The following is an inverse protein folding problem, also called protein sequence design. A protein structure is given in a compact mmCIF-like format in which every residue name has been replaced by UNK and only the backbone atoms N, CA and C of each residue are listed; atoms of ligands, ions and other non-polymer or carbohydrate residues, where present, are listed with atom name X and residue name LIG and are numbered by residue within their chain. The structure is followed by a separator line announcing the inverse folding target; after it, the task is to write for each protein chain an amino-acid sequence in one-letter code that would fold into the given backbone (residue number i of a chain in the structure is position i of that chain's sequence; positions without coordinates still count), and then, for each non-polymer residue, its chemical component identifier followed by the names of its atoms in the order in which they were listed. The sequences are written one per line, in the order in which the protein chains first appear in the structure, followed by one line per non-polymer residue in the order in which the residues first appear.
data_IF_810345372935
#
_entry.id   IF_810345372935
#
_cell.length_a   1.000
_cell.length_b   1.000
_cell.length_c   1.000
_cell.angle_alpha   90.00
_cell.angle_beta   90.00
_cell.angle_gamma   90.00
#
_symmetry.space_group_name_H-M   'P 1'
#
loop_
_entity.id
_entity.type
_entity.pdbx_description
1 polymer ?
#
# COMPACT_ATOMS: atom_id res chain seq x y z
N UNK A 1 18.82 60.24 -39.95
CA UNK A 1 18.27 58.60 -39.68
C UNK A 1 18.88 58.27 -38.20
N UNK A 2 17.95 58.34 -37.63
CA UNK A 2 17.51 58.04 -36.06
C UNK A 2 17.50 56.86 -36.14
N UNK A 3 18.59 55.97 -35.42
CA UNK A 3 18.12 54.45 -34.73
C UNK A 3 17.13 53.96 -33.50
N UNK A 4 16.49 53.80 -33.77
CA UNK A 4 15.94 53.44 -32.19
C UNK A 4 16.24 52.48 -31.53
N UNK A 5 16.71 52.12 -30.38
CA UNK A 5 17.36 51.17 -29.45
C UNK A 5 16.30 51.32 -28.48
N UNK A 6 15.40 49.57 -28.88
CA UNK A 6 14.52 49.04 -27.98
C UNK A 6 15.36 48.66 -26.63
N UNK A 7 15.45 49.23 -25.54
CA UNK A 7 15.96 48.17 -24.10
C UNK A 7 14.99 47.28 -23.31
N UNK A 8 14.77 46.18 -23.65
CA UNK A 8 14.05 45.69 -22.87
C UNK A 8 14.28 44.99 -21.72
N UNK A 9 13.95 45.54 -20.34
CA UNK A 9 14.41 44.76 -19.23
C UNK A 9 13.42 43.76 -18.96
N UNK A 10 13.79 42.72 -19.19
CA UNK A 10 13.70 41.63 -18.42
C UNK A 10 13.46 41.61 -16.44
N UNK A 11 12.47 42.00 -15.96
CA UNK A 11 11.93 41.65 -14.67
C UNK A 11 12.28 40.03 -14.31
N UNK A 12 13.21 39.85 -13.74
CA UNK A 12 12.82 38.27 -12.98
C UNK A 12 12.12 38.85 -11.32
N UNK A 13 11.10 38.03 -11.53
CA UNK A 13 9.89 38.00 -10.45
C UNK A 13 10.84 36.37 -9.64
N UNK A 14 11.53 36.79 -8.77
CA UNK A 14 11.72 35.37 -8.22
C UNK A 14 10.07 35.98 -7.25
N UNK A 15 9.26 34.74 -7.29
CA UNK A 15 8.49 34.89 -6.36
C UNK A 15 9.33 33.25 -5.34
N UNK A 16 9.93 34.15 -4.20
CA UNK A 16 9.85 32.93 -2.92
C UNK A 16 8.64 32.24 -2.47
N UNK A 17 8.64 31.00 -3.03
CA UNK A 17 7.02 30.27 -2.47
C UNK A 17 7.37 30.48 -1.18
N UNK A 18 7.14 31.16 -0.39
CA UNK A 18 6.53 31.53 0.90
C UNK A 18 6.22 29.57 1.34
N UNK A 19 6.69 28.88 2.08
CA UNK A 19 6.04 27.41 2.88
C UNK A 19 4.84 27.80 3.26
N UNK A 20 3.46 26.98 3.38
CA UNK A 20 2.76 27.44 4.11
C UNK A 20 3.17 27.71 5.93
N UNK A 21 2.34 28.49 6.88
CA UNK A 21 2.96 28.72 8.22
C UNK A 21 3.46 27.54 8.71
N UNK A 22 2.07 26.67 8.52
CA UNK A 22 1.43 25.60 8.93
C UNK A 22 1.59 24.48 7.95
N UNK A 23 2.53 22.89 8.58
CA UNK A 23 2.47 21.70 7.64
C UNK A 23 1.16 21.64 8.48
N UNK A 24 0.22 21.20 7.21
CA UNK A 24 -1.41 20.69 7.51
C UNK A 24 -1.04 19.51 7.89
N UNK A 25 -1.26 18.30 9.01
CA UNK A 25 -0.48 17.23 9.70
C UNK A 25 -0.82 16.19 8.36
N UNK A 26 0.30 15.69 7.98
CA UNK A 26 -0.23 14.64 6.20
C UNK A 26 -1.00 13.75 6.66
N UNK A 27 -2.06 13.77 5.86
CA UNK A 27 -3.36 13.41 5.84
C UNK A 27 -3.46 11.88 6.52
N UNK A 28 -2.43 11.05 6.85
CA UNK A 28 -2.59 9.80 7.35
C UNK A 28 -2.33 10.24 8.98
N UNK A 29 -1.76 11.53 9.54
CA UNK A 29 -2.04 11.55 11.13
C UNK A 29 -3.50 12.44 11.02
N UNK A 30 -3.95 12.90 10.25
CA UNK A 30 -5.73 13.36 10.68
C UNK A 30 -6.41 11.96 10.87
N UNK A 31 -5.64 11.01 9.55
CA UNK A 31 -6.92 9.89 10.23
C UNK A 31 -6.29 9.01 11.20
N UNK A 32 -4.88 8.74 11.14
CA UNK A 32 -5.00 8.12 12.90
C UNK A 32 -5.21 8.69 14.07
N UNK A 33 -5.19 10.39 14.12
CA UNK A 33 -6.26 10.76 15.12
C UNK A 33 -7.20 10.67 15.50
N UNK A 34 -8.13 10.93 13.75
CA UNK A 34 -9.48 10.39 14.14
C UNK A 34 -9.98 8.91 14.45
N UNK A 35 -9.38 7.92 14.18
CA UNK A 35 -9.24 6.63 14.67
C UNK A 35 -8.61 6.23 15.87
N UNK A 36 -8.09 7.15 16.32
CA UNK A 36 -7.35 7.14 17.84
C UNK A 36 -8.70 7.62 18.80
N UNK A 37 -9.75 8.24 18.65
CA UNK A 37 -10.65 8.74 19.24
C UNK A 37 -12.34 7.50 18.96
N UNK A 38 -11.50 6.67 18.05
CA UNK A 38 -12.48 5.27 17.40
C UNK A 38 -11.93 4.38 18.65
N UNK A 39 -12.61 4.59 19.86
CA UNK A 39 -12.30 2.81 20.32
C UNK A 39 -12.69 1.90 19.40
N UNK A 40 -11.88 1.17 19.14
CA UNK A 40 -12.11 0.01 18.70
C UNK A 40 -12.37 -0.60 19.93
N UNK A 41 -13.83 -0.66 20.35
CA UNK A 41 -14.08 -2.18 20.67
C UNK A 41 -13.31 -3.04 21.03
N UNK A 42 -12.44 -3.06 20.62
CA UNK A 42 -11.80 -4.52 21.40
C UNK A 42 -12.52 -5.08 22.71
N UNK A 43 -14.13 -5.41 22.29
CA UNK A 43 -14.77 -6.22 23.19
C UNK A 43 -13.61 -7.33 23.44
N UNK A 44 -13.57 -6.90 24.93
CA UNK A 44 -13.13 -8.54 25.38
C UNK A 44 -13.67 -9.72 24.85
N UNK A 45 -14.04 -10.24 23.99
CA UNK A 45 -14.31 -11.66 23.34
C UNK A 45 -13.46 -11.88 22.21
N UNK A 46 -12.23 -12.50 23.14
CA UNK A 46 -11.35 -13.30 23.00
C UNK A 46 -11.53 -14.96 22.21
N UNK A 47 -12.87 -14.42 21.12
CA UNK A 47 -12.61 -15.97 20.16
C UNK A 47 -12.38 -15.85 18.92
N UNK A 48 -11.22 -15.08 18.71
CA UNK A 48 -10.01 -15.31 17.56
C UNK A 48 -9.20 -14.04 17.53
N UNK A 49 -8.10 -14.03 18.59
CA UNK A 49 -6.88 -13.24 18.41
C UNK A 49 -6.27 -12.78 17.16
N UNK A 50 -6.53 -11.48 16.41
CA UNK A 50 -5.86 -11.24 15.61
C UNK A 50 -4.49 -10.32 15.72
N UNK A 51 -3.53 -10.82 14.63
CA UNK A 51 -2.25 -10.03 15.08
C UNK A 51 -2.59 -8.57 15.05
N UNK A 52 -1.83 -7.79 15.91
CA UNK A 52 -1.85 -6.28 16.58
C UNK A 52 -0.38 -5.88 16.14
N UNK A 53 -0.12 -4.85 15.89
CA UNK A 53 1.31 -4.53 15.67
C UNK A 53 1.16 -2.41 15.68
N UNK A 54 2.11 -1.57 15.72
CA UNK A 54 2.40 -0.48 16.14
C UNK A 54 1.42 0.31 14.46
N UNK A 55 0.54 0.45 14.31
CA UNK A 55 0.17 1.50 13.37
C UNK A 55 1.36 2.37 13.30
N UNK A 56 1.97 2.46 12.16
CA UNK A 56 3.12 2.97 11.80
C UNK A 56 2.97 3.39 9.86
N UNK A 57 2.39 4.24 9.49
CA UNK A 57 2.17 4.70 8.13
C UNK A 57 3.72 5.33 7.41
N UNK A 58 4.11 5.70 8.22
CA UNK A 58 5.25 6.73 7.97
C UNK A 58 6.63 5.70 8.17
N UNK A 59 6.45 4.58 8.13
CA UNK A 59 7.56 3.49 7.74
C UNK A 59 8.13 3.66 6.41
N UNK A 60 8.87 3.42 6.45
CA UNK A 60 9.72 3.20 4.62
C UNK A 60 9.64 1.86 4.30
N UNK A 61 9.28 1.63 3.35
CA UNK A 61 8.79 0.07 2.40
C UNK A 61 9.90 -0.33 1.80
N UNK A 62 10.72 -1.16 1.65
CA UNK A 62 11.76 -1.85 0.94
C UNK A 62 10.71 -2.31 -0.73
N UNK A 63 11.90 -2.09 -1.82
CA UNK A 63 11.13 -1.83 -2.86
C UNK A 63 11.49 -3.30 -3.42
N UNK A 64 12.26 -3.99 -2.85
CA UNK A 64 13.07 -5.66 -2.97
C UNK A 64 13.69 -5.35 -4.00
N UNK A 65 13.93 -4.43 -4.62
CA UNK A 65 15.29 -4.28 -5.72
C UNK A 65 16.23 -4.61 -5.15
N UNK A 66 17.07 -5.79 -5.65
CA UNK A 66 18.73 -5.57 -5.31
C UNK A 66 20.00 -6.04 -6.45
N UNK A 67 19.33 -5.43 -7.74
CA UNK A 67 19.90 -5.49 -8.85
C UNK A 67 19.94 -3.60 -9.42
N UNK A 68 20.96 -3.00 -10.10
CA UNK A 68 20.61 -2.25 -10.71
C UNK A 68 20.97 -2.16 -12.03
N UNK A 69 20.60 -1.36 -13.24
CA UNK A 69 20.64 -1.36 -14.35
C UNK A 69 21.46 -0.31 -15.06
N UNK A 70 22.67 -0.28 -15.82
CA UNK A 70 23.11 0.43 -16.26
C UNK A 70 22.38 1.45 -17.76
N UNK A 71 22.51 2.40 -18.49
CA UNK A 71 21.52 3.07 -19.38
C UNK A 71 21.74 1.97 -20.89
N UNK A 72 22.48 0.62 -20.55
CA UNK A 72 22.29 -0.66 -22.23
C UNK A 72 21.62 -1.12 -21.33
N UNK A 73 20.58 -1.43 -20.29
CA UNK A 73 20.04 -2.67 -20.01
C UNK A 73 20.90 -3.53 -19.25
N UNK A 74 22.18 -3.58 -18.93
CA UNK A 74 22.71 -5.08 -18.14
C UNK A 74 22.83 -4.70 -17.22
N UNK A 75 22.23 -5.58 -15.85
CA UNK A 75 22.65 -5.63 -14.56
C UNK A 75 23.61 -5.29 -13.65
N UNK A 76 24.08 -4.38 -12.41
CA UNK A 76 25.16 -4.13 -12.25
C UNK A 76 24.90 -4.02 -10.79
N UNK A 77 25.56 -4.05 -9.92
CA UNK A 77 25.82 -4.08 -8.41
C UNK A 77 25.68 -2.51 -8.47
N UNK A 78 24.17 -2.19 -7.44
CA UNK A 78 23.41 -0.73 -6.78
C UNK A 78 24.84 0.30 -6.41
N UNK A 79 25.39 -0.52 -5.12
CA UNK A 79 26.13 0.02 -4.34
C UNK A 79 27.19 0.62 -5.13
N UNK A 80 28.06 -0.04 -6.22
CA UNK A 80 29.07 0.11 -6.91
C UNK A 80 29.12 0.98 -8.71
N UNK A 81 27.72 0.76 -9.17
CA UNK A 81 27.24 1.36 -10.70
C UNK A 81 26.33 2.37 -10.11
N UNK A 82 24.92 2.62 -9.11
CA UNK A 82 23.88 3.30 -9.41
C UNK A 82 24.01 3.63 -7.94
N UNK A 83 25.40 4.15 -6.54
CA UNK A 83 24.96 4.38 -5.39
C UNK A 83 24.03 5.46 -5.15
N UNK A 84 22.94 4.76 -3.56
CA UNK A 84 21.95 5.88 -3.72
C UNK A 84 20.72 5.36 -4.62
N UNK A 85 20.31 4.42 -5.25
CA UNK A 85 19.17 3.85 -5.82
C UNK A 85 18.46 3.07 -4.91
N UNK A 86 17.24 2.66 -5.17
CA UNK A 86 16.71 1.61 -4.72
C UNK A 86 16.87 0.55 -3.83
N UNK A 87 18.06 0.06 -4.99
CA UNK A 87 18.58 -1.58 -4.73
C UNK A 87 19.98 -1.53 -4.21
N UNK A 88 20.44 -0.07 -3.34
CA UNK A 88 21.33 0.00 -2.61
C UNK A 88 20.69 -0.30 -1.15
N UNK A 89 19.56 -0.03 -0.96
CA UNK A 89 18.87 -0.09 0.60
C UNK A 89 18.32 -1.18 0.93
N UNK A 90 19.05 -2.24 0.52
CA UNK A 90 17.94 -3.76 0.92
C UNK A 90 18.04 -4.22 2.49
N UNK A 91 16.69 -4.22 2.96
CA UNK A 91 16.15 -3.85 4.64
C UNK A 91 16.16 -3.10 4.76
N UNK A 92 16.68 -1.85 4.43
CA UNK A 92 17.16 -0.47 5.18
C UNK A 92 16.04 0.48 4.58
N UNK A 93 15.40 1.28 5.64
CA UNK A 93 15.99 1.04 7.09
C UNK A 93 14.98 -0.04 7.66
N UNK A 94 13.77 -0.88 6.94
CA UNK A 94 13.48 -1.80 7.44
C UNK A 94 13.21 -2.98 6.32
N UNK A 95 13.32 -4.19 7.09
CA UNK A 95 13.05 -5.30 6.35
C UNK A 95 11.62 -5.76 5.82
N UNK A 96 11.28 -6.46 4.16
CA UNK A 96 9.86 -6.81 4.74
C UNK A 96 9.35 -7.41 5.36
N UNK A 97 8.59 -7.23 5.80
CA UNK A 97 7.57 -8.11 7.05
C UNK A 97 6.02 -8.59 6.75
N UNK A 98 5.88 -9.85 6.31
CA UNK A 98 4.40 -10.17 6.23
C UNK A 98 3.89 -11.88 7.22
N UNK A 99 2.71 -11.43 7.81
CA UNK A 99 2.68 -12.94 8.72
C UNK A 99 0.98 -13.38 7.82
N UNK A 100 1.21 -14.45 6.87
CA UNK A 100 0.18 -15.32 6.89
C UNK A 100 -0.05 -15.82 5.48
N UNK A 101 -0.77 -16.57 4.44
CA UNK A 101 -2.35 -16.06 5.03
C UNK A 101 -2.60 -16.85 5.85
N UNK A 102 -3.48 -16.13 6.65
CA UNK A 102 -3.93 -16.83 8.30
C UNK A 102 -5.22 -16.61 8.57
N UNK A 103 -6.00 -18.32 8.21
CA UNK A 103 -7.40 -18.47 8.15
C UNK A 103 -7.89 -17.81 9.66
N UNK A 104 -9.19 -17.10 9.41
CA UNK A 104 -9.80 -16.76 10.63
C UNK A 104 -10.63 -17.93 11.42
N UNK A 105 -10.81 -17.83 12.68
CA UNK A 105 -11.19 -19.34 13.70
C UNK A 105 -12.36 -19.59 13.51
N UNK A 106 -13.55 -18.24 13.40
CA UNK A 106 -14.78 -18.62 13.12
C UNK A 106 -15.29 -18.04 11.55
N UNK A 107 -15.11 -17.40 10.67
CA UNK A 107 -15.38 -17.26 9.56
C UNK A 107 -13.70 -18.22 8.47
N UNK A 108 -14.14 -19.55 8.82
CA UNK A 108 -13.35 -20.26 8.08
C UNK A 108 -12.77 -20.25 6.71
N UNK A 109 -13.94 -19.27 5.84
CA UNK A 109 -13.26 -18.91 4.61
C UNK A 109 -12.49 -17.48 4.22
N UNK A 110 -12.10 -17.18 5.38
CA UNK A 110 -11.81 -15.37 5.52
C UNK A 110 -9.87 -15.77 5.59
N UNK A 111 -9.32 -15.23 4.93
CA UNK A 111 -7.76 -15.38 5.35
C UNK A 111 -7.41 -13.70 5.04
N UNK A 112 -6.36 -13.26 6.08
CA UNK A 112 -5.64 -11.85 5.62
C UNK A 112 -4.47 -12.33 6.07
N UNK A 113 -3.36 -11.16 5.49
CA UNK A 113 -2.37 -11.11 5.79
C UNK A 113 -2.02 -10.09 6.36
N UNK A 114 -0.81 -9.90 7.84
CA UNK A 114 -1.05 -8.87 8.74
C UNK A 114 0.31 -8.35 8.34
N UNK A 115 0.18 -6.95 7.71
CA UNK A 115 2.03 -6.52 8.10
C UNK A 115 2.48 -5.33 9.00
N UNK A 116 3.16 -6.63 9.89
CA UNK A 116 3.48 -5.95 10.94
C UNK A 116 4.34 -4.43 11.34
N UNK A 117 4.92 -4.08 10.16
CA UNK A 117 5.90 -2.73 9.57
C UNK A 117 4.85 -1.54 9.86
N UNK A 118 3.85 -1.68 9.42
CA UNK A 118 3.24 -0.39 9.35
C UNK A 118 1.44 -1.08 9.96
N UNK A 119 1.38 -2.08 10.52
CA UNK A 119 0.25 -2.28 11.44
C UNK A 119 -0.96 -2.75 10.36
N UNK A 120 -0.96 -3.37 8.74
CA UNK A 120 -2.47 -2.98 8.11
C UNK A 120 -2.60 -3.96 8.00
N UNK A 121 -3.75 -4.66 8.02
CA UNK A 121 -4.18 -6.16 7.31
C UNK A 121 -4.48 -6.37 6.20
N UNK A 122 -4.28 -6.81 5.12
CA UNK A 122 -4.82 -7.06 3.74
C UNK A 122 -5.57 -8.10 3.66
N UNK A 123 -6.63 -7.87 2.87
CA UNK A 123 -7.39 -9.43 2.70
C UNK A 123 -6.32 -10.54 1.80
N UNK A 124 -6.02 -11.64 2.11
CA UNK A 124 -5.15 -12.40 0.80
C UNK A 124 -5.13 -12.61 -0.06
N UNK A 125 -6.70 -12.83 -0.89
CA UNK A 125 -7.10 -13.20 -1.82
C UNK A 125 -7.56 -11.93 -2.76
N UNK A 126 -7.24 -11.97 -4.35
CA UNK A 126 -7.80 -10.81 -4.84
C UNK A 126 -9.53 -11.22 -4.78
N UNK A 127 -10.75 -10.54 -5.04
CA UNK A 127 -12.09 -10.29 -5.13
C UNK A 127 -12.31 -11.65 -6.45
N UNK A 128 -13.43 -13.01 -5.49
CA UNK A 128 -13.80 -13.49 -6.27
C UNK A 128 -12.91 -14.98 -6.16
N UNK A 129 -11.53 -14.60 -5.08
CA UNK A 129 -10.85 -16.24 -5.00
C UNK A 129 -11.21 -16.31 -3.72
N UNK A 130 -10.88 -17.27 -3.37
CA UNK A 130 -10.68 -17.80 -1.82
C UNK A 130 -9.93 -18.99 -1.53
N UNK A 131 -9.67 -19.29 -0.20
CA UNK A 131 -8.96 -20.80 0.50
C UNK A 131 -7.52 -19.97 0.45
N UNK A 132 -6.77 -20.95 1.27
CA UNK A 132 -5.50 -20.22 1.73
C UNK A 132 -3.86 -19.99 0.63
N UNK A 133 -4.20 -20.67 -0.65
CA UNK A 133 -3.30 -20.37 -1.72
C UNK A 133 -4.17 -19.31 -2.96
N UNK A 134 -5.83 -19.61 -2.83
CA UNK A 134 -6.48 -18.38 -3.63
C UNK A 134 -6.87 -19.11 -4.95
N UNK A 135 -6.97 -20.39 -4.85
CA UNK A 135 -7.48 -21.56 -5.73
C UNK A 135 -8.62 -21.75 -6.06
N UNK A 136 -9.59 -21.28 -5.10
CA UNK A 136 -10.79 -21.48 -5.26
C UNK A 136 -11.41 -20.02 -6.00
N UNK A 137 -12.15 -19.65 -6.37
CA UNK A 137 -13.20 -19.08 -7.51
C UNK A 137 -12.07 -18.25 -8.62
N UNK A 138 -12.36 -17.39 -9.40
CA UNK A 138 -11.41 -16.58 -10.17
C UNK A 138 -11.85 -15.23 -9.88
N UNK A 139 -10.79 -14.97 -9.79
CA UNK A 139 -10.54 -13.44 -9.74
C UNK A 139 -11.44 -12.51 -10.79
N UNK A 140 -12.29 -11.69 -9.95
CA UNK A 140 -13.43 -10.76 -10.48
C UNK A 140 -12.75 -9.27 -10.81
N UNK A 141 -12.37 -9.20 -11.95
CA UNK A 141 -11.47 -7.37 -12.15
C UNK A 141 -12.41 -6.58 -11.31
N UNK A 142 -12.18 -5.71 -10.87
CA UNK A 142 -12.83 -4.41 -10.65
C UNK A 142 -12.03 -2.99 -10.37
N UNK A 143 -13.12 -2.04 -11.47
CA UNK A 143 -12.46 -0.85 -11.57
C UNK A 143 -12.59 0.25 -10.70
N UNK A 144 -12.28 1.13 -10.72
CA UNK A 144 -12.43 2.48 -9.15
C UNK A 144 -13.66 2.81 -9.34
N UNK A 145 -14.88 2.39 -10.03
CA UNK A 145 -16.25 3.23 -9.91
C UNK A 145 -16.81 1.90 -9.05
N UNK A 146 -16.25 0.78 -9.57
CA UNK A 146 -17.01 -0.43 -8.66
C UNK A 146 -16.94 -0.61 -7.16
N UNK A 147 -15.54 -0.21 -6.89
CA UNK A 147 -14.61 -0.53 -5.67
C UNK A 147 -15.27 0.43 -5.25
N UNK A 148 -15.17 1.76 -5.48
CA UNK A 148 -16.09 2.92 -4.62
C UNK A 148 -17.13 2.71 -4.25
N UNK A 149 -18.28 2.52 -5.69
CA UNK A 149 -19.58 2.23 -5.18
C UNK A 149 -20.10 1.33 -4.73
N UNK A 150 -19.49 0.93 -4.03
CA UNK A 150 -19.90 -0.58 -2.99
C UNK A 150 -20.41 -1.51 -3.88
N UNK A 151 -20.24 -2.17 -5.05
CA UNK A 151 -20.16 -3.21 -5.76
C UNK A 151 -19.86 -4.87 -5.15
N UNK A 152 -20.11 -5.96 -5.45
CA UNK A 152 -19.37 -6.81 -4.67
C UNK A 152 -17.73 -7.30 -4.82
N UNK A 153 -17.76 -7.28 -3.56
CA UNK A 153 -16.05 -7.71 -3.58
C UNK A 153 -15.56 -5.87 -2.98
N UNK A 154 -15.95 -4.73 -3.04
CA UNK A 154 -15.31 -4.04 -2.24
C UNK A 154 -15.57 -4.11 -1.11
N UNK A 155 -14.72 -2.76 -0.39
CA UNK A 155 -14.61 -2.90 0.88
C UNK A 155 -15.87 -2.44 2.11
N UNK A 156 -16.74 -1.56 0.59
CA UNK A 156 -17.96 -2.10 1.44
C UNK A 156 -18.78 -3.07 2.03
N UNK A 157 -18.70 -3.84 0.98
CA UNK A 157 -19.40 -5.56 1.51
C UNK A 157 -18.78 -6.26 1.64
N UNK A 158 -17.48 -5.91 2.16
CA UNK A 158 -16.55 -6.68 3.08
C UNK A 158 -16.95 -6.56 5.19
N UNK A 159 -17.57 -4.97 4.71
CA UNK A 159 -17.90 -4.60 6.23
C UNK A 159 -19.06 -4.61 6.78
N UNK A 160 -19.84 -5.64 5.60
CA UNK A 160 -21.12 -5.91 5.99
C UNK A 160 -21.28 -7.50 6.08
N UNK A 161 -20.33 -8.21 5.41
CA UNK A 161 -20.36 -9.70 5.40
C UNK A 161 -20.78 -10.22 7.08
N UNK A 162 -20.58 -11.70 7.01
CA UNK A 162 -20.49 -12.61 7.81
C UNK A 162 -21.74 -11.46 9.09
N UNK A 163 -22.65 -11.93 8.61
CA UNK A 163 -23.90 -11.07 8.99
C UNK A 163 -24.23 -9.79 9.73
N UNK A 164 -22.93 -8.83 9.36
CA UNK A 164 -22.61 -7.65 9.81
C UNK A 164 -21.32 -7.57 10.96
N UNK A 165 -20.85 -8.90 10.93
CA UNK A 165 -19.36 -8.81 11.60
C UNK A 165 -17.92 -8.42 10.40
N UNK A 166 -18.11 -8.09 9.34
CA UNK A 166 -17.48 -7.92 8.51
C UNK A 166 -16.44 -9.11 7.68
N UNK A 167 -15.55 -9.01 7.55
CA UNK A 167 -14.83 -10.11 6.50
C UNK A 167 -13.85 -10.02 7.64
N UNK A 168 -13.13 -11.63 8.12
CA UNK A 168 -12.46 -11.95 9.08
C UNK A 168 -13.10 -11.33 10.71
N UNK A 169 -14.32 -10.91 10.93
CA UNK A 169 -14.38 -10.42 12.07
C UNK A 169 -13.92 -8.67 12.13
N UNK A 170 -13.90 -8.01 10.63
CA UNK A 170 -13.16 -6.54 10.35
C UNK A 170 -14.23 -5.99 9.62
N UNK A 171 -14.99 -4.59 9.99
CA UNK A 171 -15.79 -3.66 9.43
C UNK A 171 -15.08 -2.28 8.81
N UNK A 172 -13.97 -1.94 9.07
CA UNK A 172 -13.10 -1.52 8.75
C UNK A 172 -12.30 -1.24 7.33
N UNK A 173 -12.47 -1.94 6.41
CA UNK A 173 -12.00 -2.33 5.39
C UNK A 173 -12.35 -1.13 4.51
N UNK A 174 -11.23 -0.87 4.19
CA UNK A 174 -10.93 0.25 2.97
C UNK A 174 -10.05 0.36 1.90
N UNK A 175 -10.10 0.77 0.69
CA UNK A 175 -9.21 0.78 -0.58
C UNK A 175 -7.55 1.39 0.45
N UNK A 176 -6.71 1.02 0.02
CA UNK A 176 -5.08 1.34 0.63
C UNK A 176 -5.18 2.33 -0.38
N UNK A 177 -4.39 3.39 0.71
CA UNK A 177 -3.77 4.77 0.03
C UNK A 177 -2.68 4.19 -1.09
N UNK A 178 -1.80 5.43 -1.77
CA UNK A 178 -0.51 4.78 -2.90
C UNK A 178 0.15 4.27 -1.92
N UNK A 179 0.52 4.97 -1.05
CA UNK A 179 1.78 4.66 0.27
C UNK A 179 1.81 2.92 0.36
N UNK A 180 0.28 2.46 1.29
CA UNK A 180 -0.11 1.54 1.46
C UNK A 180 -0.23 -0.04 0.97
N UNK A 181 -0.39 0.20 -0.56
CA UNK A 181 -0.40 -0.34 -1.46
C UNK A 181 0.74 -0.51 -1.74
N UNK A 182 1.91 0.65 -1.86
CA UNK A 182 3.39 0.67 -2.10
C UNK A 182 4.08 -0.54 -1.41
N UNK A 183 3.61 -0.60 -0.01
CA UNK A 183 4.12 -2.11 0.81
C UNK A 183 4.15 -3.40 0.44
N UNK A 184 3.03 -3.19 -0.35
CA UNK A 184 3.11 -4.58 -0.64
C UNK A 184 3.48 -5.26 -1.88
N UNK A 185 4.22 -3.86 -2.63
CA UNK A 185 5.09 -4.69 -3.88
C UNK A 185 6.10 -4.66 -4.16
N UNK A 186 6.62 -5.59 -4.47
CA UNK A 186 7.69 -6.07 -4.67
C UNK A 186 8.76 -6.05 -6.74
N UNK A 187 9.59 -5.01 -6.25
CA UNK A 187 9.98 -4.59 -7.90
C UNK A 187 10.39 -5.84 -8.52
N UNK A 188 11.26 -6.55 -7.96
CA UNK A 188 11.89 -7.84 -8.76
C UNK A 188 10.57 -9.23 -8.84
N UNK A 189 9.86 -9.36 -8.50
CA UNK A 189 8.94 -9.97 -8.83
C UNK A 189 7.88 -9.70 -9.61
N UNK A 190 7.72 -10.70 -10.63
CA UNK A 190 6.47 -10.86 -11.90
C UNK A 190 5.21 -11.67 -11.11
N UNK A 191 4.23 -11.05 -10.78
CA UNK A 191 4.31 -9.63 -10.82
C UNK A 191 4.55 -9.20 -10.16
N UNK A 192 4.60 -7.60 -10.17
CA UNK A 192 5.37 -6.90 -8.92
C UNK A 192 4.51 -7.16 -7.70
N UNK A 193 4.79 -8.19 -6.77
CA UNK A 193 3.41 -8.45 -5.59
C UNK A 193 4.32 -8.93 -4.86
N UNK A 194 4.43 -9.21 -3.48
CA UNK A 194 5.30 -10.07 -2.29
C UNK A 194 4.50 -11.52 -2.56
N UNK A 195 4.93 -11.95 -3.68
CA UNK A 195 4.28 -13.58 -4.01
C UNK A 195 4.80 -14.48 -2.94
N UNK A 196 5.88 -14.29 -2.04
CA UNK A 196 5.43 -15.07 -0.72
C UNK A 196 4.25 -15.48 0.31
N UNK A 197 3.75 -14.13 0.24
CA UNK A 197 2.56 -13.67 1.21
C UNK A 197 1.11 -13.66 0.59
N UNK A 198 1.20 -13.24 -1.06
CA UNK A 198 -0.36 -13.13 -1.70
C UNK A 198 -0.43 -13.82 -2.81
N UNK A 199 -0.45 -15.00 -2.36
CA UNK A 199 -1.03 -16.37 -3.76
C UNK A 199 -1.39 -15.88 -4.24
N UNK A 200 -2.47 -15.37 -4.36
CA UNK A 200 -3.40 -14.62 -5.99
C UNK A 200 -2.54 -14.08 -7.00
N UNK A 201 -1.42 -13.60 -6.38
CA UNK A 201 -0.47 -12.91 -7.72
C UNK A 201 -1.13 -12.25 -8.99
N UNK A 202 -1.67 -11.23 -8.85
CA UNK A 202 -2.84 -10.92 -9.11
C UNK A 202 -2.45 -9.01 -9.55
N UNK A 203 -1.24 -8.69 -9.10
CA UNK A 203 -0.79 -7.51 -9.51
C UNK A 203 -0.54 -7.09 -11.12
N UNK A 204 -1.82 -6.94 -12.17
CA UNK A 204 -1.31 -6.82 -13.35
C UNK A 204 -1.20 -5.51 -13.51
N UNK A 205 -0.08 -4.80 -13.04
CA UNK A 205 0.07 -3.50 -13.39
C UNK A 205 0.30 -2.92 -14.81
N UNK A 206 -0.66 -2.37 -15.32
CA UNK A 206 -0.25 -1.63 -17.04
C UNK A 206 1.18 -1.17 -17.51
N UNK A 207 2.03 -1.95 -17.89
CA UNK A 207 2.96 -1.91 -18.21
C UNK A 207 2.65 -0.09 -19.14
N UNK A 208 3.73 0.95 -17.71
CA UNK A 208 3.76 2.02 -18.54
C UNK A 208 4.80 2.22 -19.60
#
# INVERSE_FOLDING_TARGET
MYKHFIFITLLFFSFCIKSPADLDPPYFVLQYLQNVDSTENQENNSQCPAPAGPFNPGALFDTGQTLCWTGGGFAQDCTLGLPGSDGSFNNIPNARNFVGPTQHCKFTSDYTIFDPLHGLTWKACAQGQTGSGCAGGVAVPMNWADANGGLPGSCAELNTLNGGEGYAGRTNWRLPTVRELASIVHYTNNPHIENAFFPSRTFTGRSY
#
